data_IF_525971204601
#
_entry.id   IF_525971204601
#
_cell.length_a   1.000
_cell.length_b   1.000
_cell.length_c   1.000
_cell.angle_alpha   90.00
_cell.angle_beta   90.00
_cell.angle_gamma   90.00
#
_symmetry.space_group_name_H-M   'P 1'
#
loop_
_entity.id
_entity.type
_entity.pdbx_description
1 polymer ?
#
# COMPACT_ATOMS: atom_id res chain seq x y z
N UNK A 1 55.10 8.10 -12.86
CA UNK A 1 54.83 8.27 -11.48
C UNK A 1 54.04 7.15 -10.64
N UNK A 2 54.21 6.33 -9.94
CA UNK A 2 52.80 5.34 -9.58
C UNK A 2 52.66 5.29 -8.32
N UNK A 3 51.55 5.52 -7.87
CA UNK A 3 51.23 5.69 -6.11
C UNK A 3 49.77 4.38 -6.02
N UNK A 4 49.91 3.50 -5.88
CA UNK A 4 49.23 2.36 -5.48
C UNK A 4 49.62 2.30 -3.98
N UNK A 5 48.11 2.86 -3.75
CA UNK A 5 48.30 3.06 -1.87
C UNK A 5 46.99 1.36 -1.67
N UNK A 6 47.47 1.10 -0.98
CA UNK A 6 46.93 -0.64 -0.24
C UNK A 6 46.39 -0.12 0.67
N UNK A 7 45.06 -0.28 1.16
CA UNK A 7 44.11 -0.45 2.01
C UNK A 7 43.93 -1.22 2.54
N UNK A 8 44.52 -1.50 3.89
CA UNK A 8 43.90 -2.88 4.38
C UNK A 8 43.04 -2.55 5.73
N UNK A 9 41.98 -3.41 4.98
CA UNK A 9 41.12 -3.67 5.98
C UNK A 9 40.53 -4.96 7.12
N UNK A 10 40.89 -4.08 8.68
CA UNK A 10 40.94 -5.53 9.51
C UNK A 10 39.17 -6.02 9.58
N UNK A 11 39.08 -7.39 9.98
CA UNK A 11 37.85 -7.35 10.40
C UNK A 11 38.27 -8.17 11.72
N UNK A 12 37.43 -6.91 12.44
CA UNK A 12 37.24 -7.93 14.13
C UNK A 12 36.21 -8.75 13.78
N UNK A 13 36.05 -9.69 14.27
CA UNK A 13 35.12 -10.08 14.28
C UNK A 13 34.59 -10.47 15.94
N UNK A 14 33.37 -9.68 16.97
CA UNK A 14 32.90 -9.59 17.97
C UNK A 14 32.17 -10.73 18.42
N UNK A 15 32.41 -11.83 18.96
CA UNK A 15 31.35 -13.07 19.73
C UNK A 15 30.42 -12.44 20.62
N UNK A 16 29.55 -11.90 20.61
CA UNK A 16 28.31 -11.48 21.33
C UNK A 16 27.98 -13.03 22.08
N UNK A 17 28.08 -12.68 23.17
CA UNK A 17 27.86 -14.10 24.09
C UNK A 17 25.59 -13.57 24.12
N UNK A 18 25.11 -15.34 23.97
CA UNK A 18 23.85 -15.47 24.39
C UNK A 18 23.35 -15.28 25.47
N UNK A 19 22.83 -14.62 26.05
CA UNK A 19 21.93 -14.64 27.25
C UNK A 19 20.61 -14.98 27.31
N UNK A 20 20.32 -16.47 27.83
CA UNK A 20 19.34 -17.25 28.10
C UNK A 20 18.37 -16.43 28.95
N UNK A 21 17.26 -15.39 28.21
CA UNK A 21 16.15 -15.16 28.89
C UNK A 21 14.95 -16.12 29.58
N UNK A 22 14.38 -16.18 30.59
CA UNK A 22 13.46 -17.19 31.21
C UNK A 22 12.46 -17.07 30.55
N UNK A 23 11.65 -18.37 30.48
CA UNK A 23 10.51 -18.35 30.00
C UNK A 23 9.42 -18.37 30.95
N UNK A 24 8.58 -16.99 30.20
CA UNK A 24 7.12 -16.80 31.17
C UNK A 24 5.91 -17.72 31.49
N UNK A 25 5.36 -17.69 32.25
CA UNK A 25 4.56 -19.04 32.94
C UNK A 25 3.31 -18.80 32.20
N UNK A 26 2.53 -19.96 31.46
CA UNK A 26 1.35 -19.92 31.15
C UNK A 26 0.23 -20.17 31.70
N UNK A 27 0.02 -19.27 33.19
CA UNK A 27 -1.35 -19.13 34.03
C UNK A 27 -1.60 -18.23 34.37
N UNK A 28 -2.75 -17.64 33.96
CA UNK A 28 -3.72 -17.01 34.89
C UNK A 28 -5.05 -16.04 33.60
N UNK A 29 -5.94 -16.55 32.55
CA UNK A 29 -6.22 -15.21 32.06
C UNK A 29 -7.35 -15.27 33.11
N UNK A 30 -7.61 -14.38 33.82
CA UNK A 30 -8.77 -13.38 34.87
C UNK A 30 -10.12 -13.21 33.68
N UNK A 31 -10.91 -13.95 33.99
CA UNK A 31 -12.26 -14.17 33.70
C UNK A 31 -12.64 -12.61 34.30
N UNK A 32 -13.13 -12.02 32.93
CA UNK A 32 -13.55 -10.68 33.65
C UNK A 32 -15.10 -10.40 33.11
N UNK A 33 -16.09 -10.32 34.57
CA UNK A 33 -17.51 -9.77 34.02
C UNK A 33 -17.76 -9.01 33.31
N UNK A 34 -18.77 -9.33 32.16
CA UNK A 34 -19.63 -8.29 31.38
C UNK A 34 -19.87 -7.29 32.16
N UNK A 35 -19.17 -6.30 31.88
CA UNK A 35 -19.98 -5.52 31.91
C UNK A 35 -21.09 -5.06 31.27
N UNK A 36 -22.34 -4.68 31.99
CA UNK A 36 -23.66 -4.60 31.74
C UNK A 36 -23.89 -2.78 31.27
N UNK A 37 -23.86 -2.39 29.59
CA UNK A 37 -23.63 -1.18 29.09
C UNK A 37 -25.05 -0.61 29.17
N UNK A 38 -25.49 0.07 29.98
CA UNK A 38 -26.16 1.01 30.44
C UNK A 38 -26.38 1.83 29.54
N UNK A 39 -27.93 1.83 28.58
CA UNK A 39 -27.81 2.83 27.20
C UNK A 39 -28.51 4.17 27.81
N UNK A 40 -27.32 5.19 28.20
CA UNK A 40 -27.72 6.65 28.11
C UNK A 40 -28.07 7.19 27.28
N UNK A 41 -29.38 7.62 26.99
CA UNK A 41 -30.59 8.25 25.88
C UNK A 41 -30.24 9.74 26.38
N UNK A 42 -29.76 9.91 25.20
CA UNK A 42 -28.93 11.85 25.36
C UNK A 42 -30.37 12.46 24.13
N UNK A 43 -30.87 13.33 25.00
CA UNK A 43 -32.34 13.84 23.86
C UNK A 43 -31.46 14.89 23.03
N UNK A 44 -32.15 15.31 22.11
CA UNK A 44 -31.13 16.21 20.98
C UNK A 44 -30.72 15.79 19.65
N UNK A 45 -30.59 14.54 19.17
CA UNK A 45 -30.74 14.14 17.80
C UNK A 45 -31.84 13.75 16.85
N UNK A 46 -31.98 14.48 16.19
CA UNK A 46 -33.07 14.76 15.43
C UNK A 46 -32.57 13.21 14.46
N UNK A 47 -33.59 12.19 14.52
CA UNK A 47 -33.80 10.89 13.84
C UNK A 47 -34.35 11.53 12.46
N UNK A 48 -33.43 11.58 11.41
CA UNK A 48 -33.31 11.67 9.82
C UNK A 48 -34.06 10.00 9.45
N UNK A 49 -35.31 10.45 9.46
CA UNK A 49 -36.43 8.83 8.78
C UNK A 49 -35.59 8.27 7.95
N UNK A 50 -34.78 6.76 7.61
CA UNK A 50 -35.06 6.37 6.09
C UNK A 50 -36.00 6.23 5.48
N UNK A 51 -35.87 7.02 4.62
CA UNK A 51 -36.95 6.56 3.91
C UNK A 51 -36.95 4.75 3.40
N UNK A 52 -38.72 3.96 3.55
CA UNK A 52 -38.52 2.90 3.01
C UNK A 52 -38.64 3.50 1.56
N UNK A 53 -37.73 2.92 0.87
CA UNK A 53 -38.33 2.16 -0.48
C UNK A 53 -37.50 1.45 -0.91
N UNK A 54 -38.12 0.91 -1.52
CA UNK A 54 -37.86 -0.83 -1.69
C UNK A 54 -36.09 -1.30 -2.79
N UNK A 55 -35.34 -2.23 -2.00
CA UNK A 55 -34.57 -2.67 -2.83
C UNK A 55 -34.51 -3.76 -2.13
N UNK A 56 -35.38 -5.07 -2.75
CA UNK A 56 -34.61 -6.97 -2.56
C UNK A 56 -33.26 -6.35 -3.85
N UNK A 57 -32.18 -6.70 -3.34
CA UNK A 57 -30.97 -7.20 -4.26
C UNK A 57 -29.93 -6.63 -2.84
N UNK A 58 -29.93 -7.53 -2.11
CA UNK A 58 -28.37 -7.23 -1.27
C UNK A 58 -27.53 -8.62 -1.48
N UNK A 59 -27.32 -9.44 -2.18
CA UNK A 59 -26.04 -10.08 -2.57
C UNK A 59 -25.41 -9.26 -3.99
N UNK A 60 -23.88 -9.17 -2.64
CA UNK A 60 -22.39 -8.96 -3.85
C UNK A 60 -22.33 -7.47 -4.44
N UNK A 61 -22.31 -6.47 -3.05
CA UNK A 61 -20.91 -5.38 -2.53
C UNK A 61 -19.78 -6.16 -2.03
N UNK A 62 -19.15 -6.85 -3.38
CA UNK A 62 -17.57 -6.92 -3.57
C UNK A 62 -16.73 -5.69 -3.94
N UNK A 63 -16.20 -4.98 -3.43
CA UNK A 63 -14.94 -4.21 -4.05
C UNK A 63 -15.25 -4.49 -5.12
N UNK A 64 -15.78 -4.05 -6.43
CA UNK A 64 -15.47 -4.48 -7.90
C UNK A 64 -14.23 -3.96 -8.33
N UNK A 65 -14.04 -5.71 -8.53
CA UNK A 65 -12.74 -6.09 -9.54
C UNK A 65 -12.10 -5.03 -10.27
N UNK A 66 -11.06 -4.52 -10.46
CA UNK A 66 -10.94 -3.73 -11.54
C UNK A 66 -10.43 -4.22 -12.14
N UNK A 67 -11.24 -4.14 -13.95
CA UNK A 67 -10.79 -5.01 -15.18
C UNK A 67 -9.64 -4.51 -16.19
N UNK A 68 -9.91 -3.01 -16.05
CA UNK A 68 -9.08 -2.03 -16.95
C UNK A 68 -7.77 -1.36 -16.59
N UNK A 69 -7.20 -2.00 -15.90
CA UNK A 69 -5.76 -1.31 -15.28
C UNK A 69 -4.82 -1.31 -15.80
N UNK A 70 -3.69 -0.87 -16.06
CA UNK A 70 -2.68 -1.10 -16.79
C UNK A 70 -2.90 -1.65 -18.27
N UNK A 71 -4.08 -1.46 -19.02
CA UNK A 71 -4.37 -2.05 -20.53
C UNK A 71 -4.82 -3.48 -20.27
N UNK A 72 -5.78 -3.50 -19.51
CA UNK A 72 -6.27 -5.10 -19.03
C UNK A 72 -5.18 -6.25 -18.46
N UNK A 73 -3.89 -5.78 -18.24
CA UNK A 73 -3.16 -6.77 -18.17
C UNK A 73 -2.95 -7.02 -16.39
N UNK A 74 -3.34 -6.24 -15.49
CA UNK A 74 -4.02 -6.35 -13.98
C UNK A 74 -4.97 -6.39 -13.73
N UNK A 75 -5.26 -6.96 -13.00
CA UNK A 75 -6.91 -7.64 -11.97
C UNK A 75 -6.33 -7.31 -10.27
N UNK A 76 -7.54 -7.14 -10.12
CA UNK A 76 -7.35 -7.38 -8.63
C UNK A 76 -6.42 -6.51 -7.54
N UNK A 77 -6.29 -5.30 -8.14
CA UNK A 77 -5.07 -4.33 -7.38
C UNK A 77 -5.63 -3.86 -5.84
N UNK A 78 -4.92 -3.66 -5.25
CA UNK A 78 -5.19 -2.99 -3.67
C UNK A 78 -3.75 -2.65 -2.96
N UNK A 79 -3.83 -2.03 -2.24
CA UNK A 79 -2.86 -1.47 -1.23
C UNK A 79 -2.80 -2.22 -0.42
N UNK A 80 -1.55 -2.86 0.17
CA UNK A 80 -1.17 -3.86 1.37
C UNK A 80 -0.62 -2.51 2.55
N UNK A 81 0.33 -3.62 3.12
CA UNK A 81 0.86 -2.18 4.19
C UNK A 81 0.13 -2.11 5.76
N UNK A 82 -0.96 -2.37 5.54
CA UNK A 82 -1.67 -2.33 7.11
C UNK A 82 -1.34 -0.84 7.96
N UNK A 83 -1.61 0.19 7.54
CA UNK A 83 -1.01 1.37 7.94
C UNK A 83 0.34 1.41 8.49
N UNK A 84 1.33 0.44 8.65
CA UNK A 84 3.06 0.71 8.74
C UNK A 84 3.66 1.44 7.70
N UNK A 85 4.66 2.53 8.43
CA UNK A 85 5.49 3.03 7.92
C UNK A 85 6.51 2.13 6.84
N UNK A 86 6.42 2.98 5.84
CA UNK A 86 7.78 2.34 4.70
C UNK A 86 6.83 1.25 4.29
N UNK A 87 5.87 1.05 4.21
CA UNK A 87 5.32 -0.76 3.99
C UNK A 87 4.56 -0.08 3.29
N UNK A 88 4.32 0.74 2.30
CA UNK A 88 2.83 0.62 1.78
C UNK A 88 3.14 0.10 0.36
N UNK A 89 2.56 -0.95 -0.08
CA UNK A 89 2.71 -1.96 -1.30
C UNK A 89 1.56 -1.99 -2.10
N UNK A 90 2.09 -1.48 -3.09
CA UNK A 90 0.59 -2.10 -4.40
C UNK A 90 1.09 -3.73 -4.46
N UNK A 91 0.10 -4.69 -4.84
CA UNK A 91 -0.30 -5.36 -5.01
C UNK A 91 -1.31 -6.14 -6.05
N UNK A 92 -1.47 -6.86 -6.45
CA UNK A 92 -2.60 -7.56 -7.64
C UNK A 92 -2.07 -8.49 -8.85
N UNK A 93 -2.86 -9.06 -9.48
CA UNK A 93 -2.79 -9.93 -10.36
C UNK A 93 -2.30 -9.92 -11.82
N UNK A 94 -1.02 -10.08 -12.66
CA UNK A 94 -0.56 -8.94 -13.43
C UNK A 94 -0.55 -10.28 -14.44
N UNK A 95 -1.00 -10.57 -15.96
CA UNK A 95 -0.49 -11.27 -16.84
C UNK A 95 0.52 -10.86 -18.03
N UNK A 96 1.07 -11.32 -18.34
CA UNK A 96 2.32 -11.61 -19.11
C UNK A 96 1.93 -11.76 -20.23
N UNK A 97 3.33 -11.71 -21.26
CA UNK A 97 2.94 -11.90 -23.08
C UNK A 97 2.18 -12.77 -23.43
N UNK A 98 2.68 -14.02 -22.84
CA UNK A 98 2.48 -15.05 -22.75
C UNK A 98 1.16 -15.75 -22.48
N UNK A 99 0.09 -15.10 -21.52
CA UNK A 99 -0.89 -14.64 -21.28
C UNK A 99 -1.05 -15.61 -19.61
N UNK A 100 0.10 -15.85 -18.97
CA UNK A 100 0.54 -16.43 -17.99
C UNK A 100 -0.21 -15.04 -16.61
N UNK A 101 -1.28 -15.54 -15.71
CA UNK A 101 -1.27 -14.55 -14.34
C UNK A 101 -0.62 -15.56 -13.26
N UNK A 102 0.26 -13.69 -12.93
CA UNK A 102 1.08 -13.58 -11.62
C UNK A 102 1.00 -12.78 -10.42
N UNK A 103 0.93 -13.43 -9.45
CA UNK A 103 0.93 -12.39 -8.63
C UNK A 103 1.74 -11.76 -8.24
N UNK A 104 1.87 -10.28 -8.47
CA UNK A 104 2.76 -9.15 -7.98
C UNK A 104 2.29 -8.32 -6.96
N UNK A 105 3.59 -7.53 -6.35
CA UNK A 105 3.72 -6.36 -5.80
C UNK A 105 4.88 -5.23 -5.56
N UNK A 106 4.99 -4.31 -5.38
CA UNK A 106 5.86 -3.45 -5.52
C UNK A 106 5.56 -2.83 -4.14
N UNK A 107 6.37 -2.40 -3.21
CA UNK A 107 6.32 -0.81 -2.36
C UNK A 107 6.75 0.16 -3.15
N UNK A 108 5.33 1.05 -2.73
CA UNK A 108 5.28 2.44 -3.31
C UNK A 108 6.49 3.41 -2.67
N UNK A 109 7.28 3.45 -1.37
CA UNK A 109 7.80 3.83 -1.27
C UNK A 109 9.11 4.22 -2.04
N UNK A 110 9.31 2.81 -2.61
CA UNK A 110 10.68 3.07 -3.70
C UNK A 110 10.27 4.24 -4.76
N UNK A 111 8.84 4.03 -4.95
CA UNK A 111 8.53 5.19 -6.55
C UNK A 111 8.13 6.55 -5.51
N UNK A 112 7.79 6.86 -4.99
CA UNK A 112 7.50 8.33 -4.87
C UNK A 112 7.45 8.71 -2.97
N UNK A 113 7.58 10.00 -3.12
CA UNK A 113 7.99 10.81 -2.12
C UNK A 113 6.71 11.84 -1.84
N UNK A 114 6.67 12.48 -0.61
CA UNK A 114 5.83 13.48 -0.09
C UNK A 114 7.15 14.79 -0.47
N UNK A 115 6.15 15.86 -1.22
CA UNK A 115 7.04 17.34 -1.48
C UNK A 115 6.26 18.41 -0.99
N UNK A 116 6.43 18.96 0.67
CA UNK A 116 5.64 20.18 0.72
C UNK A 116 4.44 19.94 0.84
N UNK A 117 3.34 18.61 0.97
CA UNK A 117 2.13 18.34 0.99
C UNK A 117 1.28 17.54 -0.04
N UNK A 118 2.61 17.63 -1.21
CA UNK A 118 2.19 17.24 -2.92
C UNK A 118 2.97 15.70 -2.90
N UNK A 119 2.13 14.48 -3.83
CA UNK A 119 2.82 13.61 -4.18
C UNK A 119 3.55 13.81 -5.08
N UNK A 120 4.68 13.31 -4.73
CA UNK A 120 5.74 13.42 -6.24
C UNK A 120 6.50 12.00 -6.66
N UNK A 121 6.56 11.96 -8.01
CA UNK A 121 8.05 10.68 -8.46
C UNK A 121 9.15 10.61 -8.02
N UNK A 122 9.35 9.80 -7.03
CA UNK A 122 10.94 10.21 -6.60
C UNK A 122 11.27 8.79 -6.18
N UNK A 123 12.26 7.92 -6.50
CA UNK A 123 13.28 7.16 -6.09
C UNK A 123 13.73 6.85 -4.77
N UNK A 124 13.16 6.33 -3.94
CA UNK A 124 13.55 5.98 -2.64
C UNK A 124 12.64 7.02 -1.71
N UNK A 125 11.39 7.76 -1.69
CA UNK A 125 11.15 8.93 -1.36
C UNK A 125 10.18 8.82 0.08
N UNK A 126 9.73 7.17 0.52
CA UNK A 126 9.16 7.11 1.62
C UNK A 126 8.15 7.84 1.55
N UNK A 127 6.85 8.25 1.05
CA UNK A 127 6.02 8.95 1.12
C UNK A 127 5.24 8.63 2.20
N UNK A 128 5.04 7.58 2.60
CA UNK A 128 3.88 6.62 3.37
C UNK A 128 4.26 7.26 4.96
N UNK A 129 5.73 8.24 5.44
CA UNK A 129 6.07 8.22 6.57
C UNK A 129 5.27 9.81 7.15
N UNK A 130 4.39 10.44 5.82
CA UNK A 130 3.79 11.77 6.53
C UNK A 130 2.40 11.80 5.12
N UNK A 131 2.36 10.76 4.17
CA UNK A 131 1.26 10.89 3.70
C UNK A 131 0.11 10.00 3.97
N UNK A 132 -1.09 9.52 4.67
CA UNK A 132 -2.43 9.07 5.24
C UNK A 132 -3.60 10.04 5.37
N UNK A 133 -4.68 9.13 5.23
CA UNK A 133 -4.75 8.05 4.79
C UNK A 133 -4.35 7.53 3.11
N UNK A 134 -3.82 6.90 2.79
CA UNK A 134 -4.19 6.60 1.08
C UNK A 134 -4.85 5.53 0.16
N UNK A 135 -5.76 5.84 -0.74
CA UNK A 135 -6.71 5.02 -1.34
C UNK A 135 -5.89 4.75 -3.02
N UNK A 136 -6.70 3.96 -3.06
CA UNK A 136 -6.64 3.61 -5.11
C UNK A 136 -7.81 3.76 -5.39
N UNK A 137 -7.99 4.86 -6.44
CA UNK A 137 -8.73 5.15 -7.44
C UNK A 137 -8.59 4.73 -8.44
N UNK A 138 -10.01 4.66 -9.33
CA UNK A 138 -9.98 4.57 -10.91
C UNK A 138 -10.91 5.30 -11.03
N UNK A 139 -10.46 6.78 -11.94
CA UNK A 139 -10.90 7.60 -12.35
C UNK A 139 -11.35 7.51 -13.64
N UNK A 140 -12.49 6.13 -13.33
CA UNK A 140 -13.56 6.35 -14.72
C UNK A 140 -13.41 6.23 -15.82
N UNK A 141 -12.30 6.54 -16.61
CA UNK A 141 -11.78 6.55 -17.94
C UNK A 141 -10.90 5.98 -18.02
N UNK A 142 -10.71 4.73 -19.25
CA UNK A 142 -9.81 4.13 -19.74
C UNK A 142 -8.56 4.83 -19.94
N UNK A 143 -8.44 6.22 -19.98
CA UNK A 143 -7.52 6.90 -20.75
C UNK A 143 -6.77 7.53 -19.25
N UNK A 144 -7.30 7.46 -18.12
CA UNK A 144 -6.82 7.76 -16.93
C UNK A 144 -5.93 7.02 -15.57
N UNK A 145 -5.75 5.94 -16.39
CA UNK A 145 -5.39 4.92 -15.39
C UNK A 145 -4.94 4.48 -14.09
N UNK A 146 -4.59 3.96 -13.10
CA UNK A 146 -4.93 4.42 -11.61
C UNK A 146 -4.30 5.57 -11.34
N UNK A 147 -5.20 5.92 -9.90
CA UNK A 147 -4.21 6.88 -9.35
C UNK A 147 -4.56 6.62 -7.62
N UNK A 148 -3.11 7.09 -7.23
CA UNK A 148 -2.99 7.23 -5.73
C UNK A 148 -3.27 8.52 -5.27
N UNK A 149 -4.60 8.55 -4.06
CA UNK A 149 -5.12 9.35 -3.58
C UNK A 149 -4.35 9.52 -2.22
N UNK A 150 -4.10 10.57 -1.59
CA UNK A 150 -3.58 10.85 -0.16
C UNK A 150 -3.51 11.58 0.06
N UNK A 151 -3.76 12.29 1.53
CA UNK A 151 -3.55 13.37 2.52
C UNK A 151 -2.30 13.27 2.63
N UNK A 152 -1.42 14.25 2.63
CA UNK A 152 0.02 14.45 2.85
C UNK A 152 0.65 15.54 3.47
N UNK A 153 0.84 15.75 4.78
CA UNK A 153 1.77 16.55 5.59
C UNK A 153 2.33 17.99 4.59
N UNK A 154 2.11 19.07 4.84
CA UNK A 154 2.88 20.00 4.34
C UNK A 154 4.03 20.39 5.77
N UNK A 155 4.90 21.08 5.41
CA UNK A 155 6.21 21.81 6.33
C UNK A 155 5.46 22.43 7.36
N UNK A 156 3.91 22.83 7.28
CA UNK A 156 3.03 23.77 8.37
C UNK A 156 2.54 21.92 9.14
N UNK A 157 3.06 20.93 9.11
CA UNK A 157 1.90 19.75 9.76
C UNK A 157 0.92 19.75 8.81
N UNK A 158 -0.22 20.52 8.00
CA UNK A 158 -1.46 20.25 7.72
C UNK A 158 -1.73 19.26 6.21
N UNK A 159 -2.60 18.52 6.74
CA UNK A 159 -2.74 17.57 5.69
C UNK A 159 -3.12 18.34 4.22
N UNK A 160 -3.12 17.82 3.45
CA UNK A 160 -3.14 18.60 1.66
C UNK A 160 -3.21 17.35 1.25
N UNK A 161 -4.47 17.48 0.38
CA UNK A 161 -5.24 16.26 -0.62
C UNK A 161 -4.46 16.37 -1.81
N UNK A 162 -3.81 15.32 -1.94
CA UNK A 162 -2.99 15.18 -3.49
C UNK A 162 -2.77 14.09 -3.85
N UNK A 163 -2.53 13.85 -5.48
CA UNK A 163 -3.03 12.29 -6.22
C UNK A 163 -1.70 12.29 -6.31
N UNK A 164 -1.46 11.25 -7.60
CA UNK A 164 -0.50 10.64 -8.27
C UNK A 164 -1.06 9.61 -9.00
N UNK A 165 -0.61 9.40 -10.51
CA UNK A 165 -0.92 8.23 -11.49
C UNK A 165 -0.12 7.38 -11.42
N UNK A 166 -0.54 6.31 -12.02
CA UNK A 166 0.22 4.77 -12.30
C UNK A 166 -0.59 4.34 -13.84
N UNK A 167 0.18 3.87 -14.52
CA UNK A 167 -0.13 3.19 -15.54
C UNK A 167 0.72 3.47 -16.46
N UNK A 168 0.29 2.70 -17.56
CA UNK A 168 0.99 3.21 -19.00
C UNK A 168 0.72 4.45 -19.76
N UNK A 169 -0.34 5.22 -19.47
CA UNK A 169 -0.59 6.59 -19.56
C UNK A 169 0.23 7.64 -19.28
N UNK A 170 0.78 7.59 -17.99
CA UNK A 170 1.83 8.67 -17.26
C UNK A 170 3.28 8.35 -17.82
N UNK A 171 3.58 9.61 -18.67
CA UNK A 171 4.93 10.03 -19.23
C UNK A 171 6.10 10.15 -18.29
N UNK A 172 6.37 9.17 -16.91
CA UNK A 172 7.41 9.61 -16.10
C UNK A 172 8.09 8.56 -15.95
N UNK A 173 9.31 8.07 -15.56
CA UNK A 173 10.35 6.80 -15.65
C UNK A 173 9.89 6.04 -14.00
N UNK A 174 9.94 7.00 -13.24
CA UNK A 174 9.41 6.46 -12.05
C UNK A 174 8.25 6.06 -11.70
N UNK A 175 6.85 5.99 -12.98
CA UNK A 175 5.99 5.38 -13.24
C UNK A 175 5.44 4.26 -12.86
N UNK A 176 4.70 3.69 -11.93
CA UNK A 176 4.71 2.46 -11.77
C UNK A 176 3.78 1.52 -12.97
N UNK A 177 4.28 0.58 -13.24
CA UNK A 177 4.04 0.13 -14.86
C UNK A 177 3.75 -1.59 -14.25
N UNK A 178 3.09 -2.23 -14.95
CA UNK A 178 3.00 -2.91 -15.62
C UNK A 178 4.10 -3.96 -16.51
N UNK A 179 4.74 -4.85 -16.05
CA UNK A 179 5.65 -5.37 -17.55
C UNK A 179 5.96 -6.96 -17.44
N UNK A 180 5.52 -8.07 -18.34
CA UNK A 180 5.81 -9.29 -18.23
C UNK A 180 5.35 -9.60 -16.72
N UNK A 181 3.99 -9.31 -16.66
CA UNK A 181 3.75 -9.39 -15.18
C UNK A 181 4.12 -9.27 -13.95
N UNK A 182 4.74 -8.64 -13.83
CA UNK A 182 5.47 -7.66 -12.67
C UNK A 182 5.09 -6.40 -12.68
N UNK A 183 4.89 -5.94 -11.28
CA UNK A 183 5.04 -4.30 -11.38
C UNK A 183 6.41 -3.89 -11.05
N UNK A 184 6.34 -2.50 -12.21
CA UNK A 184 8.20 -2.01 -11.69
C UNK A 184 7.50 -0.06 -11.68
N UNK A 185 8.60 0.30 -11.05
CA UNK A 185 8.89 1.78 -11.39
C UNK A 185 10.28 2.08 -11.16
N UNK A 186 10.72 2.79 -12.52
CA UNK A 186 12.49 2.96 -12.78
C UNK A 186 13.07 1.51 -12.64
N UNK A 187 14.50 0.97 -12.06
CA UNK A 187 14.72 0.48 -11.62
C UNK A 187 14.55 -0.46 -10.37
N UNK A 188 13.88 -0.02 -9.99
CA UNK A 188 12.33 -0.85 -8.66
C UNK A 188 12.12 -2.16 -9.23
N UNK A 189 12.16 -3.18 -9.21
CA UNK A 189 11.26 -4.16 -9.55
C UNK A 189 10.69 -5.26 -8.15
N UNK A 190 9.44 -4.84 -8.74
CA UNK A 190 8.42 -5.54 -7.46
C UNK A 190 8.63 -7.12 -7.67
N UNK A 191 7.91 -7.78 -6.88
CA UNK A 191 7.83 -9.24 -6.32
C UNK A 191 7.12 -9.56 -7.65
N UNK A 192 7.20 -10.89 -8.25
CA UNK A 192 6.33 -11.99 -9.34
C UNK A 192 6.79 -13.40 -8.40
N UNK A 193 5.15 -14.15 -8.26
CA UNK A 193 5.23 -15.30 -8.07
C UNK A 193 3.92 -15.93 -9.18
N UNK A 194 3.84 -17.33 -9.47
CA UNK A 194 2.80 -17.66 -10.45
C UNK A 194 1.66 -17.45 -9.76
N UNK A 195 0.36 -17.10 -10.30
CA UNK A 195 -1.03 -17.58 -9.55
C UNK A 195 -1.54 -19.04 -10.49
N UNK A 196 -1.71 -19.74 -9.48
CA UNK A 196 -2.15 -21.45 -9.70
C UNK A 196 -3.88 -21.47 -9.37
N UNK A 197 -4.47 -19.93 -8.76
CA UNK A 197 -5.56 -20.24 -9.01
C UNK A 197 -6.57 -19.73 -10.32
N UNK A 198 -6.39 -20.19 -11.17
CA UNK A 198 -6.86 -20.51 -12.59
C UNK A 198 -8.09 -21.49 -13.22
#
# INVERSE_FOLDING_TARGET
MTGLETILVIFTALLGSILALPSPDPRRIPTRPAAEIEKISLPGFSQVQPSRENAADDEDRQPGNPSWVFNQTCSQLTLGGRGKKGATTLGGTCRDQDGVWWDTSINLNLCFANDGGVLQYRDSGNFDNECRPCILSEDGTAEKGLTLKCNCLNPDGMPQYTFIGMGPNFDHPLTVKAVAGRLICGDQIGNKSPNFAG
#
